data_IF_057812974851
#
_entry.id   IF_057812974851
#
_cell.length_a   1.000
_cell.length_b   1.000
_cell.length_c   1.000
_cell.angle_alpha   90.00
_cell.angle_beta   90.00
_cell.angle_gamma   90.00
#
_symmetry.space_group_name_H-M   'P 1'
#
loop_
_entity.id
_entity.type
_entity.pdbx_description
1 polymer ?
#
# COMPACT_ATOMS: atom_id res chain seq x y z
N UNK A 1 -24.85 11.25 7.67
CA UNK A 1 -26.03 10.66 8.38
C UNK A 1 -25.34 9.21 7.74
N UNK A 2 -24.60 8.52 7.70
CA UNK A 2 -24.27 7.07 7.40
C UNK A 2 -25.23 6.56 8.29
N UNK A 3 -26.19 5.56 7.04
CA UNK A 3 -27.50 4.98 7.38
C UNK A 3 -26.36 3.35 8.24
N UNK A 4 -26.99 3.17 9.66
CA UNK A 4 -26.76 1.94 10.16
C UNK A 4 -27.23 0.37 9.36
N UNK A 5 -26.36 0.14 8.14
CA UNK A 5 -26.48 -0.73 7.45
C UNK A 5 -26.20 -2.30 8.18
N UNK A 6 -26.63 -3.24 8.34
CA UNK A 6 -26.65 -4.16 8.83
C UNK A 6 -25.91 -5.13 9.44
N UNK A 7 -25.05 -5.44 10.95
CA UNK A 7 -23.71 -5.64 10.89
C UNK A 7 -24.12 -7.34 10.38
N UNK A 8 -25.40 -7.82 10.28
CA UNK A 8 -25.36 -9.12 10.06
C UNK A 8 -24.51 -9.54 8.88
N UNK A 9 -24.11 -8.78 7.77
CA UNK A 9 -23.72 -9.22 6.58
C UNK A 9 -22.45 -8.57 6.34
N UNK A 10 -22.12 -7.94 7.60
CA UNK A 10 -20.42 -7.56 7.34
C UNK A 10 -19.52 -8.34 7.88
N UNK A 11 -19.94 -9.69 8.71
CA UNK A 11 -19.55 -11.15 8.78
C UNK A 11 -18.72 -11.78 7.69
N UNK A 12 -19.75 -11.61 6.68
CA UNK A 12 -18.67 -12.42 5.11
C UNK A 12 -17.96 -11.94 4.45
N UNK A 13 -17.59 -10.17 4.92
CA UNK A 13 -17.14 -9.40 3.91
C UNK A 13 -15.71 -9.07 4.99
N UNK A 14 -15.36 -9.46 6.13
CA UNK A 14 -14.23 -9.44 6.80
C UNK A 14 -12.89 -10.31 5.77
N UNK A 15 -12.33 -9.40 6.41
CA UNK A 15 -10.54 -10.32 5.17
C UNK A 15 -10.37 -11.42 6.39
N UNK A 16 -10.38 -11.28 7.73
CA UNK A 16 -9.96 -12.23 8.74
C UNK A 16 -10.86 -13.65 8.43
N UNK A 17 -12.05 -13.67 8.23
CA UNK A 17 -12.84 -14.76 8.17
C UNK A 17 -12.13 -15.31 6.68
N UNK A 18 -12.59 -14.42 5.81
CA UNK A 18 -12.05 -15.40 4.74
C UNK A 18 -10.61 -15.66 4.23
N UNK A 19 -9.66 -14.90 5.10
CA UNK A 19 -8.26 -15.72 5.27
C UNK A 19 -8.28 -16.67 5.87
N UNK A 20 -8.97 -16.87 7.57
CA UNK A 20 -9.07 -18.17 7.83
C UNK A 20 -9.70 -19.15 7.53
N UNK A 21 -10.22 -19.38 6.39
CA UNK A 21 -11.28 -20.37 5.46
C UNK A 21 -10.10 -20.58 4.30
N UNK A 22 -8.89 -20.18 4.47
CA UNK A 22 -8.18 -20.64 3.35
C UNK A 22 -7.92 -19.88 1.77
N UNK A 23 -9.17 -18.80 1.63
CA UNK A 23 -9.58 -18.20 0.47
C UNK A 23 -8.57 -17.51 0.35
N UNK A 24 -7.28 -16.82 0.72
CA UNK A 24 -6.37 -15.89 0.00
C UNK A 24 -4.97 -17.27 0.05
N UNK A 25 -4.79 -18.51 0.45
CA UNK A 25 -3.59 -19.12 0.46
C UNK A 25 -3.55 -19.76 -0.50
N UNK A 26 -3.61 -19.69 -1.57
CA UNK A 26 -2.93 -19.65 -3.34
C UNK A 26 -2.16 -18.84 -3.09
N UNK A 27 -2.73 -17.30 -2.99
CA UNK A 27 -2.45 -15.78 -3.34
C UNK A 27 -1.02 -15.77 -2.54
N UNK A 28 -1.03 -16.01 -1.11
CA UNK A 28 0.22 -15.89 -0.38
C UNK A 28 0.74 -16.67 -0.60
N UNK A 29 0.59 -17.70 -1.39
CA UNK A 29 2.12 -19.38 -1.52
C UNK A 29 2.20 -18.30 -2.91
N UNK A 30 1.81 -18.14 -3.89
CA UNK A 30 2.03 -17.41 -5.00
C UNK A 30 3.13 -16.51 -4.82
N UNK A 31 2.75 -15.02 -4.07
CA UNK A 31 3.53 -14.48 -3.29
C UNK A 31 4.79 -14.51 -2.47
N UNK A 32 4.77 -15.33 -1.38
CA UNK A 32 5.77 -15.82 -1.03
C UNK A 32 6.77 -16.27 -1.49
N UNK A 33 6.14 -17.58 -2.62
CA UNK A 33 7.45 -17.97 -3.90
C UNK A 33 8.29 -17.31 -4.34
N UNK A 34 7.57 -16.15 -5.48
CA UNK A 34 7.88 -15.20 -6.14
C UNK A 34 9.00 -14.17 -5.47
N UNK A 35 8.33 -13.81 -4.40
CA UNK A 35 9.54 -12.41 -3.47
C UNK A 35 10.72 -13.24 -2.36
N UNK A 36 10.70 -14.84 -2.23
CA UNK A 36 11.55 -15.22 -1.50
C UNK A 36 11.16 -14.87 -0.37
N UNK A 37 10.45 -14.26 -0.04
CA UNK A 37 10.10 -13.26 1.26
C UNK A 37 8.38 -14.30 2.34
N UNK A 38 8.78 -14.69 3.32
CA UNK A 38 7.95 -15.09 4.37
C UNK A 38 7.22 -13.95 5.15
N UNK A 39 7.78 -12.86 4.73
CA UNK A 39 7.50 -12.28 5.33
C UNK A 39 5.94 -11.22 5.50
N UNK A 40 4.84 -11.84 4.50
CA UNK A 40 3.67 -11.87 3.86
C UNK A 40 2.77 -12.90 5.00
N UNK A 41 3.09 -13.80 5.37
CA UNK A 41 2.24 -14.58 6.27
C UNK A 41 2.67 -14.02 7.59
N UNK A 42 3.81 -14.14 7.88
CA UNK A 42 4.38 -13.70 9.56
C UNK A 42 3.45 -12.02 9.48
N UNK A 43 3.04 -10.86 8.72
CA UNK A 43 2.58 -10.06 8.88
C UNK A 43 0.69 -10.38 9.16
N UNK A 44 0.48 -11.04 8.28
CA UNK A 44 -0.98 -11.89 8.61
C UNK A 44 -1.42 -12.10 9.69
N UNK A 45 -0.38 -12.88 10.26
CA UNK A 45 -0.21 -13.83 11.34
C UNK A 45 -0.50 -12.45 12.72
N UNK A 46 0.37 -11.57 12.23
CA UNK A 46 0.50 -10.58 13.59
C UNK A 46 -0.64 -9.99 13.38
N UNK A 47 -1.10 -9.48 12.22
CA UNK A 47 -2.63 -8.96 11.98
C UNK A 47 -3.61 -9.44 13.48
N UNK A 48 -3.47 -10.58 12.93
CA UNK A 48 -4.25 -11.78 13.06
C UNK A 48 -4.45 -11.44 15.24
N UNK A 49 -3.13 -11.24 15.60
CA UNK A 49 -2.45 -11.62 16.81
C UNK A 49 -2.83 -9.93 17.61
N UNK A 50 -2.84 -9.02 16.83
CA UNK A 50 -3.43 -7.59 16.97
C UNK A 50 -4.86 -7.95 17.44
N UNK A 51 -5.36 -8.22 16.30
CA UNK A 51 -7.34 -8.03 16.28
C UNK A 51 -7.99 -8.85 17.87
N UNK A 52 -7.05 -10.10 18.01
CA UNK A 52 -6.91 -10.52 19.26
C UNK A 52 -7.07 -10.33 20.73
N UNK A 53 -5.45 -9.95 20.39
CA UNK A 53 -4.94 -8.74 21.69
C UNK A 53 -6.11 -7.79 22.25
N UNK A 54 -6.40 -6.87 20.91
CA UNK A 54 -7.17 -5.74 21.35
C UNK A 54 -8.95 -6.04 21.62
N UNK A 55 -8.79 -6.77 20.98
CA UNK A 55 -10.35 -7.32 21.91
C UNK A 55 -10.28 -7.80 23.34
N UNK A 56 -9.13 -8.40 24.21
CA UNK A 56 -9.09 -8.62 25.62
C UNK A 56 -8.91 -7.44 25.90
N UNK A 57 -7.97 -6.19 25.58
CA UNK A 57 -7.46 -4.62 26.10
C UNK A 57 -8.69 -3.86 26.10
N UNK A 58 -10.19 -4.19 26.01
CA UNK A 58 -11.33 -3.15 26.21
C UNK A 58 -11.54 -3.29 27.34
N UNK A 59 -10.73 -3.09 28.19
CA UNK A 59 -10.18 -2.58 29.72
C UNK A 59 -10.09 -0.89 29.39
N UNK A 60 -9.25 -0.71 28.38
CA UNK A 60 -8.85 0.75 28.14
C UNK A 60 -9.49 1.82 27.97
N UNK A 61 -11.00 1.81 28.27
CA UNK A 61 -11.73 2.94 27.97
C UNK A 61 -12.69 2.95 26.59
N UNK A 62 -13.57 3.42 26.62
CA UNK A 62 -14.40 3.27 25.92
C UNK A 62 -13.71 4.01 24.20
N UNK A 63 -13.01 5.45 24.45
CA UNK A 63 -12.86 6.24 23.14
C UNK A 63 -11.45 5.37 22.38
N UNK A 64 -10.25 4.62 23.70
CA UNK A 64 -9.87 4.36 22.90
C UNK A 64 -10.06 2.91 22.29
N UNK A 65 -10.80 2.28 22.59
CA UNK A 65 -11.37 1.27 22.02
C UNK A 65 -11.94 1.68 20.33
N UNK A 66 -12.95 2.88 20.28
CA UNK A 66 -13.43 3.14 19.53
C UNK A 66 -12.23 3.95 18.47
N UNK A 67 -11.47 4.01 18.64
CA UNK A 67 -10.09 4.81 17.77
C UNK A 67 -9.56 3.26 17.06
N UNK A 68 -9.11 2.02 17.64
CA UNK A 68 -8.05 1.35 17.49
C UNK A 68 -9.14 0.26 16.43
N UNK A 69 -10.60 0.25 16.79
CA UNK A 69 -11.85 -0.39 15.84
C UNK A 69 -11.86 0.15 14.41
N UNK A 70 -11.92 2.15 14.60
CA UNK A 70 -11.85 2.69 13.11
C UNK A 70 -10.55 2.04 11.89
N UNK A 71 -9.19 1.78 12.99
CA UNK A 71 -7.90 1.68 12.72
C UNK A 71 -7.75 0.74 11.89
N UNK A 72 -8.69 -0.61 12.31
CA UNK A 72 -8.49 -1.96 11.82
C UNK A 72 -10.19 -2.46 10.79
N UNK A 73 -10.67 -1.14 10.70
CA UNK A 73 -11.32 -1.51 9.87
C UNK A 73 -10.34 -0.32 8.26
N UNK A 74 -9.91 0.31 8.92
CA UNK A 74 -8.62 1.02 8.06
C UNK A 74 -8.27 0.14 6.99
N UNK A 75 -7.24 -0.95 8.27
CA UNK A 75 -6.85 -1.92 7.93
C UNK A 75 -6.74 -3.16 7.28
N UNK A 76 -7.90 -3.53 7.40
CA UNK A 76 -9.14 -4.73 6.64
C UNK A 76 -9.78 -4.19 5.41
N UNK A 77 -10.11 -2.74 5.14
CA UNK A 77 -10.16 -2.48 3.49
C UNK A 77 -9.28 -2.35 2.81
N UNK A 78 -7.76 -2.27 3.31
CA UNK A 78 -6.94 -2.05 2.38
C UNK A 78 -6.03 -3.70 1.81
N UNK A 79 -6.40 -4.11 2.95
CA UNK A 79 -6.39 -5.97 2.88
C UNK A 79 -7.18 -6.70 1.41
N UNK A 80 -8.58 -5.81 1.94
CA UNK A 80 -9.25 -6.47 1.07
C UNK A 80 -9.16 -6.30 -0.77
N UNK A 81 -8.63 -4.72 -0.84
CA UNK A 81 -8.62 -4.24 -1.85
C UNK A 81 -7.81 -4.71 -2.54
N UNK A 82 -6.11 -4.91 -1.75
CA UNK A 82 -5.12 -5.76 -2.20
C UNK A 82 -5.27 -7.02 -2.72
N UNK A 83 -5.65 -7.73 -1.86
CA UNK A 83 -5.91 -9.38 -2.44
C UNK A 83 -7.58 -9.39 -3.06
N UNK A 84 -8.84 -8.69 -3.27
CA UNK A 84 -9.59 -8.71 -4.34
C UNK A 84 -9.23 -8.29 -5.76
N UNK A 85 -8.68 -7.18 -5.86
CA UNK A 85 -8.81 -6.23 -6.95
C UNK A 85 -7.03 -6.45 -6.89
N UNK A 86 -6.17 -5.32 -6.66
CA UNK A 86 -4.86 -5.29 -6.58
C UNK A 86 -4.26 -6.63 -7.51
N UNK A 87 -3.97 -7.53 -6.31
CA UNK A 87 -3.66 -8.81 -6.70
C UNK A 87 -3.86 -9.06 -7.91
N UNK A 88 -5.13 -9.64 -8.22
CA UNK A 88 -5.95 -10.32 -9.36
C UNK A 88 -5.31 -9.31 -10.79
N UNK A 89 -5.93 -7.70 -10.48
CA UNK A 89 -5.40 -6.96 -11.58
C UNK A 89 -4.02 -7.18 -11.82
N UNK A 90 -2.98 -7.22 -11.13
CA UNK A 90 -1.76 -7.53 -11.51
C UNK A 90 -1.40 -9.06 -11.86
N UNK A 91 -2.01 -9.89 -11.77
CA UNK A 91 -1.57 -11.02 -12.22
C UNK A 91 -2.32 -11.40 -13.60
N UNK A 92 -3.39 -10.74 -14.03
CA UNK A 92 -4.01 -9.95 -15.04
C UNK A 92 -3.32 -9.53 -16.17
N UNK A 93 -2.59 -8.52 -15.96
CA UNK A 93 -1.83 -7.54 -16.82
C UNK A 93 -0.74 -8.03 -16.71
N UNK A 94 -0.10 -8.70 -16.12
CA UNK A 94 1.47 -9.51 -15.79
C UNK A 94 1.54 -10.43 -16.76
N UNK A 95 0.09 -11.49 -16.89
CA UNK A 95 0.07 -12.32 -18.03
C UNK A 95 0.30 -12.21 -19.09
N UNK A 96 -0.45 -10.85 -19.48
CA UNK A 96 -0.23 -10.39 -20.74
C UNK A 96 1.16 -9.57 -21.10
N UNK A 97 2.04 -9.79 -20.23
CA UNK A 97 3.64 -9.22 -20.66
C UNK A 97 4.55 -10.17 -20.30
N UNK A 98 3.86 -11.75 -20.33
CA UNK A 98 5.19 -13.05 -20.40
C UNK A 98 6.44 -12.94 -21.46
N UNK A 99 6.39 -11.69 -22.03
CA UNK A 99 7.75 -11.68 -23.37
C UNK A 99 8.82 -10.83 -23.01
N UNK A 100 8.86 -10.26 -21.31
CA UNK A 100 9.98 -9.55 -21.49
C UNK A 100 9.96 -9.46 -19.58
N UNK A 101 11.05 -10.15 -19.04
CA UNK A 101 11.51 -10.68 -17.69
C UNK A 101 11.86 -9.59 -17.30
N UNK A 102 12.05 -8.34 -17.94
CA UNK A 102 13.41 -6.59 -17.30
C UNK A 102 11.67 -6.29 -16.65
N UNK A 103 10.38 -6.55 -17.54
CA UNK A 103 9.20 -5.24 -17.16
C UNK A 103 8.55 -6.04 -15.94
N UNK A 104 8.94 -7.80 -16.17
CA UNK A 104 8.01 -8.02 -14.69
C UNK A 104 8.85 -7.95 -13.19
N UNK A 105 10.26 -8.03 -13.28
CA UNK A 105 10.86 -7.79 -12.39
C UNK A 105 10.73 -6.18 -11.67
N UNK A 106 10.51 -4.97 -12.59
CA UNK A 106 10.12 -3.90 -12.25
C UNK A 106 8.74 -3.52 -11.56
N UNK A 107 7.48 -4.08 -12.51
CA UNK A 107 6.41 -4.20 -11.81
C UNK A 107 6.33 -5.04 -10.11
N UNK A 108 6.65 -6.39 -10.70
CA UNK A 108 7.59 -6.61 -8.97
C UNK A 108 7.56 -6.03 -7.95
N UNK A 109 8.56 -5.17 -8.17
CA UNK A 109 9.29 -4.66 -6.85
C UNK A 109 8.40 -3.28 -6.15
N UNK A 110 7.71 -2.93 -8.04
CA UNK A 110 6.50 -1.20 -7.65
C UNK A 110 5.48 -2.36 -6.99
N UNK A 111 4.81 -3.00 -7.30
CA UNK A 111 3.53 -3.79 -6.54
C UNK A 111 4.41 -4.53 -4.92
N UNK A 112 5.60 -5.13 -4.81
CA UNK A 112 5.95 -5.22 -3.59
C UNK A 112 6.12 -4.19 -2.62
N UNK A 113 6.88 -2.89 -3.18
CA UNK A 113 6.73 -1.75 -2.36
C UNK A 113 5.55 -1.48 -2.02
N UNK A 114 4.31 -1.39 -3.10
CA UNK A 114 2.85 -1.06 -3.21
C UNK A 114 2.68 -1.52 -1.61
N UNK A 115 2.56 -3.03 -1.61
CA UNK A 115 2.36 -3.94 -0.47
C UNK A 115 3.20 -3.89 0.63
N UNK A 116 4.25 -3.50 0.98
CA UNK A 116 5.19 -3.13 1.96
C UNK A 116 5.07 -1.48 2.63
N UNK A 117 4.12 -1.08 1.69
CA UNK A 117 3.75 0.42 1.87
C UNK A 117 2.55 0.24 2.77
N UNK A 118 1.53 -0.20 2.39
CA UNK A 118 0.61 -0.68 3.03
C UNK A 118 0.77 -1.64 3.99
N UNK A 119 1.26 -2.46 4.03
CA UNK A 119 1.50 -3.54 5.10
C UNK A 119 2.34 -2.31 6.29
N UNK A 120 3.41 -1.22 5.50
CA UNK A 120 3.89 -0.67 6.87
C UNK A 120 2.60 0.13 7.59
N UNK A 121 1.95 0.71 6.64
CA UNK A 121 0.67 1.52 7.78
C UNK A 121 0.17 0.64 8.55
N UNK A 122 0.02 -0.71 8.44
CA UNK A 122 -1.00 -1.74 8.77
C UNK A 122 0.81 -2.03 10.11
N UNK A 123 1.38 -2.49 9.42
CA UNK A 123 2.59 -2.50 10.40
C UNK A 123 2.70 -1.54 11.44
N UNK A 124 2.70 -0.54 11.17
CA UNK A 124 3.05 0.65 12.53
C UNK A 124 1.06 1.05 13.05
N UNK A 125 0.02 -0.03 12.63
CA UNK A 125 -0.96 -0.36 13.46
C UNK A 125 -0.63 -1.68 14.40
N UNK A 126 0.17 -2.48 14.28
CA UNK A 126 0.37 -3.77 14.69
C UNK A 126 1.51 -4.05 15.78
N UNK A 127 2.40 -3.10 15.32
CA UNK A 127 3.87 -3.37 15.94
C UNK A 127 4.31 -2.25 17.25
N UNK A 128 2.97 -2.24 17.96
CA UNK A 128 3.42 -1.88 19.59
C UNK A 128 3.88 -3.43 20.51
N UNK A 129 3.90 -4.54 19.83
CA UNK A 129 4.12 -5.89 20.92
C UNK A 129 5.24 -6.81 20.55
N UNK A 130 6.09 -5.89 19.40
CA UNK A 130 7.30 -6.98 19.45
C UNK A 130 8.22 -6.14 19.01
N UNK A 131 9.12 -5.09 19.66
CA UNK A 131 10.33 -4.96 20.28
C UNK A 131 11.66 -4.68 18.97
N UNK A 132 11.56 -5.38 18.29
CA UNK A 132 12.34 -5.48 17.14
C UNK A 132 12.19 -3.80 15.30
N UNK A 133 12.93 -2.69 16.54
CA UNK A 133 13.48 -1.70 15.59
C UNK A 133 14.53 -1.99 14.64
N UNK A 134 13.91 -1.74 13.19
CA UNK A 134 14.90 -1.30 12.22
C UNK A 134 14.91 -0.68 11.15
N UNK A 135 13.68 -0.04 10.72
CA UNK A 135 13.11 0.80 9.59
C UNK A 135 12.49 2.02 10.33
N UNK A 136 12.24 3.12 8.89
CA UNK A 136 12.44 4.29 9.06
C UNK A 136 11.12 4.50 10.39
N UNK A 137 11.70 5.60 11.40
CA UNK A 137 11.36 5.91 12.67
C UNK A 137 9.39 6.61 11.92
N UNK A 138 9.48 7.36 11.21
CA UNK A 138 8.11 7.78 10.89
C UNK A 138 7.07 7.06 10.89
N UNK A 139 7.74 5.44 10.36
CA UNK A 139 6.20 4.60 10.22
C UNK A 139 5.47 5.13 11.43
N UNK A 140 5.89 4.32 12.68
CA UNK A 140 5.97 4.28 14.04
C UNK A 140 5.07 5.36 14.75
N UNK A 141 4.24 6.32 14.34
CA UNK A 141 4.70 7.24 14.64
C UNK A 141 3.10 7.28 15.18
N UNK A 142 1.61 6.27 14.32
CA UNK A 142 0.10 6.62 14.57
C UNK A 142 0.34 5.17 16.10
N UNK A 143 0.94 4.54 15.87
CA UNK A 143 1.03 3.49 17.04
C UNK A 143 1.42 3.96 18.23
N UNK A 144 2.68 4.55 18.27
CA UNK A 144 3.39 5.67 19.15
C UNK A 144 1.89 6.89 19.92
N UNK A 145 1.53 7.36 18.90
CA UNK A 145 0.45 8.09 19.41
C UNK A 145 -0.87 7.39 20.13
N UNK A 146 -1.43 6.32 19.66
CA UNK A 146 -1.94 5.30 20.26
C UNK A 146 -1.84 4.76 21.43
N UNK A 147 -0.68 4.69 22.11
CA UNK A 147 0.05 3.87 22.74
C UNK A 147 0.31 5.03 24.18
N UNK A 148 0.20 5.96 23.76
CA UNK A 148 0.48 7.55 24.58
C UNK A 148 -0.41 8.36 24.70
N UNK A 149 -2.13 7.67 24.25
CA UNK A 149 -3.03 8.68 24.34
C UNK A 149 -2.91 10.33 23.61
N UNK A 150 -2.20 9.72 22.65
CA UNK A 150 -2.05 11.30 21.59
C UNK A 150 -2.99 11.12 20.58
N UNK A 151 -3.39 9.50 20.00
CA UNK A 151 -4.11 9.81 18.84
C UNK A 151 -5.36 10.25 19.08
N UNK A 152 -5.57 11.13 18.10
CA UNK A 152 -7.18 12.11 17.99
C UNK A 152 -8.07 11.28 16.72
N UNK A 153 -9.15 11.03 17.07
CA UNK A 153 -10.74 10.71 16.56
C UNK A 153 -10.40 11.88 14.65
N UNK A 154 -9.77 12.91 14.75
CA UNK A 154 -9.66 13.79 13.78
C UNK A 154 -8.72 13.08 12.92
N UNK A 155 -7.15 12.38 13.49
CA UNK A 155 -6.70 11.94 12.79
C UNK A 155 -6.98 10.64 11.83
N UNK A 156 -7.58 9.78 12.24
CA UNK A 156 -8.41 8.46 12.38
C UNK A 156 -8.92 8.90 11.47
N UNK A 157 -9.61 9.80 11.30
CA UNK A 157 -10.82 10.15 10.29
C UNK A 157 -10.43 10.77 9.13
N UNK A 158 -9.21 11.54 9.11
CA UNK A 158 -8.25 12.07 8.03
C UNK A 158 -7.58 10.74 7.59
N UNK A 159 -7.17 9.81 7.87
CA UNK A 159 -6.16 8.56 7.13
C UNK A 159 -7.52 7.72 6.56
N UNK A 160 -8.61 7.67 7.43
CA UNK A 160 -9.85 7.45 6.83
C UNK A 160 -10.38 7.71 4.97
N UNK A 161 -10.22 9.23 5.51
CA UNK A 161 -11.19 9.90 3.71
C UNK A 161 -10.09 9.78 2.91
N UNK A 162 -8.55 10.10 3.53
CA UNK A 162 -7.45 9.47 2.73
C UNK A 162 -7.46 8.16 2.03
N UNK A 163 -7.65 7.40 2.85
CA UNK A 163 -7.78 5.65 2.39
C UNK A 163 -8.64 5.31 1.42
N UNK A 164 -9.73 5.61 1.93
CA UNK A 164 -11.14 5.28 0.79
C UNK A 164 -10.91 6.03 -0.64
N UNK A 165 -10.68 7.88 -0.52
CA UNK A 165 -10.63 8.37 -2.08
C UNK A 165 -9.25 7.48 -2.54
N UNK A 166 -8.04 6.98 -2.05
CA UNK A 166 -7.69 6.20 -2.97
C UNK A 166 -7.63 5.38 -3.09
N UNK A 167 -8.47 4.20 -2.30
CA UNK A 167 -8.80 3.03 -2.90
C UNK A 167 -9.99 3.37 -3.84
N UNK A 168 -11.00 4.13 -3.80
CA UNK A 168 -11.74 4.66 -4.95
C UNK A 168 -10.92 5.01 -6.28
N UNK A 169 -10.06 6.00 -6.02
CA UNK A 169 -9.00 5.99 -7.30
C UNK A 169 -8.45 5.15 -7.95
N UNK A 170 -7.57 4.17 -7.07
CA UNK A 170 -7.02 3.31 -7.85
C UNK A 170 -8.03 1.91 -8.16
N UNK A 171 -9.44 2.14 -7.76
CA UNK A 171 -10.33 1.24 -9.00
C UNK A 171 -10.54 1.68 -9.81
N UNK A 172 -10.44 3.10 -10.07
CA UNK A 172 -10.86 4.25 -10.97
C UNK A 172 -9.96 3.31 -12.37
N UNK A 173 -9.14 3.73 -11.85
CA UNK A 173 -7.32 3.43 -12.74
C UNK A 173 -7.44 1.67 -13.11
N UNK A 174 -7.64 1.16 -12.43
CA UNK A 174 -7.85 -0.33 -12.52
C UNK A 174 -8.75 -0.69 -13.82
N UNK A 175 -9.67 -0.05 -13.62
CA UNK A 175 -10.79 -0.35 -14.78
C UNK A 175 -11.06 0.42 -15.85
N UNK A 176 -10.16 1.31 -16.31
CA UNK A 176 -9.64 2.15 -17.28
C UNK A 176 -8.81 1.20 -17.69
N UNK A 177 -7.85 0.82 -17.12
CA UNK A 177 -6.71 -0.33 -17.67
C UNK A 177 -6.99 -1.79 -18.42
N UNK A 178 -8.18 -1.94 -17.59
CA UNK A 178 -9.07 -3.13 -17.70
C UNK A 178 -9.76 -3.12 -19.30
N UNK A 179 -10.67 -1.67 -19.16
CA UNK A 179 -11.12 -1.33 -20.57
C UNK A 179 -10.31 -1.13 -21.93
N UNK A 180 -9.68 -0.80 -21.35
CA UNK A 180 -8.15 -0.34 -22.79
C UNK A 180 -7.73 -1.65 -23.38
N UNK A 181 -8.72 -1.17 -24.63
CA UNK A 181 -8.24 -2.81 -25.52
C UNK A 181 -6.99 -2.63 -26.67
N UNK A 182 -6.38 -1.54 -26.04
CA UNK A 182 -5.13 -1.48 -26.77
C UNK A 182 -4.17 -2.30 -26.44
N UNK A 183 -4.27 -2.54 -25.25
CA UNK A 183 -3.17 -3.79 -24.40
C UNK A 183 -2.03 -3.12 -23.97
N UNK A 184 -2.03 -1.78 -24.04
CA UNK A 184 -0.88 -1.10 -23.45
C UNK A 184 -1.32 -0.66 -21.85
N UNK A 185 -1.08 -1.75 -20.90
CA UNK A 185 -1.65 -1.05 -19.26
C UNK A 185 -0.17 -0.31 -19.18
N UNK A 186 -0.95 1.27 -19.04
CA UNK A 186 -0.33 2.28 -17.85
C UNK A 186 0.18 2.06 -16.46
N UNK A 187 0.81 0.86 -16.44
CA UNK A 187 1.06 0.55 -15.14
C UNK A 187 1.83 2.16 -14.10
N UNK A 188 2.44 2.63 -15.10
CA UNK A 188 3.43 3.76 -14.23
C UNK A 188 2.46 5.08 -13.96
N UNK A 189 1.06 5.23 -14.45
CA UNK A 189 -0.11 5.99 -13.36
C UNK A 189 -0.24 5.12 -12.38
N UNK A 190 -0.70 3.71 -12.29
CA UNK A 190 -1.21 2.93 -11.11
C UNK A 190 -0.18 3.38 -9.93
N UNK A 191 0.90 3.23 -10.53
CA UNK A 191 2.65 3.29 -10.17
C UNK A 191 2.56 4.90 -9.13
N UNK A 192 2.44 5.58 -9.96
CA UNK A 192 2.55 6.85 -9.85
C UNK A 192 1.72 7.31 -8.38
N UNK A 193 0.01 6.86 -8.54
CA UNK A 193 -1.21 6.77 -7.39
C UNK A 193 -0.65 6.45 -6.50
N UNK A 194 0.34 5.03 -6.09
CA UNK A 194 0.46 4.55 -5.04
C UNK A 194 1.15 5.36 -4.40
N UNK A 195 2.38 5.72 -4.84
CA UNK A 195 3.46 6.37 -4.65
C UNK A 195 3.07 7.66 -4.20
N UNK A 196 1.80 8.12 -4.65
CA UNK A 196 1.71 10.00 -4.30
C UNK A 196 0.91 9.40 -2.69
N UNK A 197 0.04 8.44 -2.73
CA UNK A 197 -0.57 7.76 -1.19
C UNK A 197 0.54 7.87 -0.58
N UNK A 198 1.06 7.37 -0.80
CA UNK A 198 2.84 7.04 0.28
C UNK A 198 3.21 7.91 0.86
N UNK A 199 3.65 9.02 -0.10
CA UNK A 199 4.11 10.43 0.37
C UNK A 199 2.86 11.11 1.74
N UNK A 200 1.61 10.95 1.05
CA UNK A 200 0.57 11.77 1.37
C UNK A 200 0.79 10.79 3.14
N UNK A 201 0.72 9.76 2.90
CA UNK A 201 0.52 8.96 4.78
C UNK A 201 1.62 9.47 4.84
N UNK A 202 3.01 8.81 4.93
CA UNK A 202 3.87 8.87 5.72
C UNK A 202 4.97 9.73 6.22
N UNK A 203 4.67 11.47 4.97
CA UNK A 203 5.27 12.32 4.80
C UNK A 203 4.49 13.64 5.68
N UNK A 204 3.23 13.00 5.44
CA UNK A 204 2.02 14.32 6.15
C UNK A 204 1.49 13.48 7.30
N UNK A 205 0.03 12.37 7.21
CA UNK A 205 -0.78 12.08 7.70
C UNK A 205 -0.37 11.81 8.92
N UNK A 206 1.06 10.68 8.83
CA UNK A 206 1.79 10.11 9.68
C UNK A 206 2.83 10.28 9.81
N UNK A 207 3.00 12.16 9.57
CA UNK A 207 3.80 12.38 9.84
C UNK A 207 4.46 12.72 11.93
N UNK A 208 5.49 12.58 11.89
CA UNK A 208 5.62 13.21 14.20
C UNK A 208 5.55 14.88 13.64
N UNK A 209 5.84 15.33 12.92
CA UNK A 209 4.87 17.17 12.58
C UNK A 209 4.03 17.26 12.91
N UNK A 210 3.01 16.32 12.28
CA UNK A 210 1.80 16.81 11.75
C UNK A 210 0.71 16.65 13.46
N UNK A 211 0.97 17.09 14.57
CA UNK A 211 0.50 17.49 16.02
C UNK A 211 -0.58 18.37 15.67
N UNK A 212 -1.01 19.56 14.87
CA UNK A 212 -1.71 20.33 14.91
C UNK A 212 -3.39 20.18 14.95
N UNK A 213 -4.03 19.99 15.91
CA UNK A 213 -5.46 20.03 15.81
C UNK A 213 -6.01 20.74 15.62
N UNK A 214 -5.97 21.65 15.80
CA UNK A 214 -6.07 23.18 14.85
C UNK A 214 -6.67 22.66 13.48
N UNK A 215 -5.29 22.60 12.86
CA UNK A 215 -5.19 21.92 11.21
C UNK A 215 -6.20 21.02 11.00
N UNK A 216 -6.07 19.52 11.68
CA UNK A 216 -7.02 18.16 11.46
C UNK A 216 -8.46 18.87 11.05
N UNK A 217 -8.80 20.01 11.68
CA UNK A 217 -10.04 20.53 12.11
C UNK A 217 -10.04 20.98 10.45
N UNK A 218 -9.03 22.06 10.23
CA UNK A 218 -9.69 23.12 9.47
C UNK A 218 -9.32 21.82 8.07
N UNK A 219 -8.49 21.01 7.89
CA UNK A 219 -8.22 20.08 6.70
C UNK A 219 -9.94 19.40 6.08
N UNK A 220 -10.76 18.91 7.91
CA UNK A 220 -11.85 18.11 7.80
C UNK A 220 -12.77 18.96 7.24
N UNK A 221 -13.16 20.34 7.84
CA UNK A 221 -13.79 21.12 7.31
C UNK A 221 -13.62 21.72 5.65
N UNK A 222 -12.30 21.81 4.90
CA UNK A 222 -12.18 21.98 3.88
C UNK A 222 -12.63 20.80 3.03
N UNK A 223 -12.75 19.60 3.58
CA UNK A 223 -13.12 18.54 2.82
C UNK A 223 -14.62 18.29 2.80
N UNK A 224 -15.32 18.69 3.68
CA UNK A 224 -16.91 18.89 3.74
C UNK A 224 -17.06 19.92 2.80
N UNK A 225 -16.47 20.76 2.30
CA UNK A 225 -16.28 22.31 1.32
C UNK A 225 -17.42 21.55 -0.17
N UNK A 226 -18.55 21.78 -0.13
CA UNK A 226 -19.41 21.20 -1.42
C UNK A 226 -18.44 21.43 -2.71
N UNK A 227 -17.49 22.46 -2.93
CA UNK A 227 -16.77 23.27 -4.28
C UNK A 227 -15.53 22.71 -3.80
N UNK A 228 -14.59 21.63 -3.93
CA UNK A 228 -13.19 21.86 -3.73
C UNK A 228 -12.95 22.39 -4.74
N UNK A 229 -11.78 23.39 -4.74
CA UNK A 229 -11.73 24.02 -6.06
C UNK A 229 -10.43 22.92 -6.81
N UNK A 230 -11.05 22.57 -7.51
CA UNK A 230 -10.85 21.43 -8.20
C UNK A 230 -9.72 22.05 -9.87
N UNK A 231 -9.83 23.38 -9.83
CA UNK A 231 -8.41 23.85 -11.10
C UNK A 231 -7.20 23.81 -10.35
N UNK A 232 -7.11 24.57 -8.53
CA UNK A 232 -5.98 24.43 -7.76
C UNK A 232 -5.71 22.99 -7.58
N UNK A 233 -6.47 21.88 -7.47
CA UNK A 233 -5.93 20.46 -7.45
C UNK A 233 -5.37 19.83 -8.48
N UNK A 234 -6.07 20.25 -9.65
CA UNK A 234 -5.77 20.38 -10.91
C UNK A 234 -4.12 20.64 -11.22
N UNK A 235 -4.28 21.91 -11.30
CA UNK A 235 -2.83 22.77 -10.86
C UNK A 235 -1.67 21.84 -10.06
N UNK A 236 -2.18 21.36 -9.09
CA UNK A 236 -1.03 21.28 -8.34
C UNK A 236 -0.44 19.57 -8.99
N UNK A 237 -1.65 18.97 -9.17
CA UNK A 237 -1.45 17.34 -9.68
C UNK A 237 -0.47 17.43 -10.99
N UNK A 238 -0.73 18.51 -12.05
CA UNK A 238 0.16 18.35 -12.99
C UNK A 238 1.56 19.12 -12.93
N UNK A 239 1.67 20.04 -12.08
CA UNK A 239 3.05 20.01 -11.75
C UNK A 239 3.87 18.56 -10.58
N UNK A 240 3.43 18.48 -10.25
CA UNK A 240 3.91 16.91 -9.16
C UNK A 240 3.52 15.74 -10.09
N UNK A 241 3.05 15.24 -11.28
CA UNK A 241 2.74 14.70 -12.73
C UNK A 241 3.96 15.00 -13.59
N UNK A 242 4.57 16.55 -13.84
CA UNK A 242 5.27 16.41 -14.57
C UNK A 242 6.39 16.33 -13.84
N UNK A 243 6.41 16.31 -12.37
CA UNK A 243 8.23 16.80 -11.86
C UNK A 243 8.32 14.76 -11.82
N UNK A 244 7.63 14.26 -11.57
CA UNK A 244 7.13 13.00 -11.35
C UNK A 244 7.86 11.97 -12.76
N UNK A 245 7.39 12.63 -13.94
CA UNK A 245 7.79 12.50 -15.49
C UNK A 245 9.06 12.30 -15.56
N UNK A 246 9.82 13.66 -15.26
CA UNK A 246 11.18 14.24 -15.16
C UNK A 246 12.00 13.27 -14.43
N UNK A 247 11.53 12.82 -13.20
CA UNK A 247 12.82 11.77 -12.40
C UNK A 247 12.45 10.55 -13.41
N UNK A 248 11.51 10.22 -14.10
CA UNK A 248 11.11 8.88 -14.89
C UNK A 248 11.88 8.45 -15.87
N UNK A 249 11.62 9.67 -16.65
CA UNK A 249 12.55 9.61 -17.89
C UNK A 249 14.20 9.81 -17.68
N UNK A 250 14.61 10.51 -16.06
CA UNK A 250 16.01 10.48 -16.13
C UNK A 250 16.03 9.07 -15.94
N UNK A 251 15.12 7.88 -15.16
CA UNK A 251 15.43 6.30 -14.48
C UNK A 251 15.24 5.57 -16.21
N UNK A 252 14.81 5.48 -17.33
CA UNK A 252 14.94 5.02 -18.18
C UNK A 252 15.98 5.58 -18.46
N UNK A 253 16.71 6.50 -18.89
CA UNK A 253 17.61 6.39 -19.59
C UNK A 253 18.99 6.02 -18.80
N UNK A 254 18.96 6.07 -17.49
CA UNK A 254 19.90 5.43 -17.36
C UNK A 254 20.05 3.61 -17.15
N UNK A 255 19.12 3.10 -17.01
CA UNK A 255 18.79 1.56 -17.41
C UNK A 255 18.66 1.40 -18.51
N UNK A 256 18.46 2.22 -19.68
CA UNK A 256 19.22 2.38 -21.11
C UNK A 256 20.78 2.01 -21.06
N UNK A 257 21.55 3.40 -20.58
CA UNK A 257 22.83 3.48 -20.24
C UNK A 257 23.45 2.16 -19.93
N UNK A 258 22.91 1.54 -18.53
CA UNK A 258 23.42 0.17 -17.92
C UNK A 258 23.70 -0.76 -19.09
N UNK A 259 21.96 -0.97 -20.00
CA UNK A 259 22.10 -2.06 -20.71
C UNK A 259 22.96 -1.81 -22.14
N UNK A 260 22.93 -1.13 -22.50
CA UNK A 260 24.02 -0.75 -23.34
C UNK A 260 25.52 -1.51 -22.86
N UNK A 261 26.06 -0.55 -21.88
CA UNK A 261 26.93 -1.07 -20.94
C UNK A 261 27.32 -2.72 -20.67
N UNK A 262 26.53 -2.97 -20.36
CA UNK A 262 26.49 -4.35 -19.43
C UNK A 262 26.39 -5.60 -21.14
N UNK A 263 26.17 -4.96 -22.44
CA UNK A 263 25.97 -5.50 -23.43
C UNK A 263 27.21 -5.33 -24.03
N UNK A 264 28.31 -4.20 -24.15
CA UNK A 264 29.24 -3.93 -24.57
C UNK A 264 30.60 -4.63 -23.34
N UNK A 265 30.14 -5.10 -22.70
CA UNK A 265 31.19 -5.54 -21.41
C UNK A 265 31.38 -7.25 -21.99
N UNK A 266 32.36 -7.35 -22.55
CA UNK A 266 32.84 -8.99 -23.22
C UNK A 266 33.32 -9.65 -22.21
N UNK A 267 34.11 -8.90 -20.88
CA UNK A 267 34.08 -9.36 -19.41
C UNK A 267 33.00 -10.33 -18.71
N UNK A 268 31.66 -10.03 -18.97
CA UNK A 268 30.54 -10.71 -18.40
C UNK A 268 29.70 -11.76 -19.54
N UNK A 269 30.40 -12.20 -20.97
CA UNK A 269 29.67 -12.60 -21.36
C UNK A 269 30.47 -14.13 -21.12
N UNK A 270 32.05 -14.20 -20.45
CA UNK A 270 32.52 -15.61 -20.71
C UNK A 270 32.56 -16.19 -19.20
N UNK A 271 31.63 -15.26 -18.22
CA UNK A 271 31.09 -16.40 -16.80
C UNK A 271 29.86 -17.29 -17.05
N UNK A 272 29.32 -16.89 -17.68
CA UNK A 272 28.10 -17.85 -18.07
C UNK A 272 27.99 -19.04 -18.26
N UNK A 273 29.14 -19.36 -18.97
CA UNK A 273 29.93 -20.72 -19.45
C UNK A 273 30.11 -21.54 -18.50
N UNK A 274 30.50 -20.69 -17.53
CA UNK A 274 31.37 -21.65 -16.29
C UNK A 274 30.56 -22.16 -15.13
N UNK A 275 29.22 -21.75 -15.20
CA UNK A 275 27.98 -22.09 -14.38
C UNK A 275 27.85 -23.30 -14.52
N UNK A 276 28.11 -24.74 -15.44
CA UNK A 276 27.19 -25.65 -15.93
C UNK A 276 28.82 -26.12 -15.46
N UNK A 277 29.70 -25.77 -15.17
CA UNK A 277 30.83 -27.03 -14.75
C UNK A 277 31.15 -26.90 -13.54
N UNK A 278 30.25 -26.01 -12.47
CA UNK A 278 30.02 -26.57 -11.04
C UNK A 278 28.78 -27.27 -10.52
N UNK A 279 28.36 -28.39 -11.37
CA UNK A 279 27.58 -29.29 -11.05
C UNK A 279 28.27 -30.10 -10.33
N UNK A 280 28.87 -30.79 -9.09
CA UNK A 280 28.99 -31.52 -8.88
C UNK A 280 27.55 -32.02 -7.89
#
# INVERSE_FOLDING_TARGET
MVTNSSHADASKYSFYIRYKNGEFDSLIEEMCERTHRKVLRRFIDNYYTFEEHYKKDAVAGREKLLLAEQLAELVELLLLFCFDELIPFARTALGQMQQDSSSWNTFREYFFLACEIHLSICKDLTISLEGSVNRDPSAYIIAKRYHSGLLRGNQVYLLRIATDSYVQQIRGLIRIELEDTTGRVNYWVLNWALQDFYLLLLRFLCSDRFRSERLEVLLLKYLEEPEINMEVYRGVSRCNWEAFRRSHKAFERAERIASINNKNNPAFVGRAENIEQLKW
#
